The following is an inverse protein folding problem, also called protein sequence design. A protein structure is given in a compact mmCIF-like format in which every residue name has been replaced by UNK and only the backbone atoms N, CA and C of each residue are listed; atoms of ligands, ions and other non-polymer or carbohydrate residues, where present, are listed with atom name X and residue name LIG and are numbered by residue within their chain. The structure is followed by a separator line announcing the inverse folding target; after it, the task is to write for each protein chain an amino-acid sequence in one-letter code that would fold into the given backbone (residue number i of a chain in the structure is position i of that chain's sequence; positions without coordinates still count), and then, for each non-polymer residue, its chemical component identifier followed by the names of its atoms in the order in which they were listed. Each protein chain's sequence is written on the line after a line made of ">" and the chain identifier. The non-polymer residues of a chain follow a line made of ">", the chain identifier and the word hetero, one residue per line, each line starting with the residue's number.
data_IF_084625099266
#
_entry.id   IF_084625099266
#
_cell.length_a   1.000
_cell.length_b   1.000
_cell.length_c   1.000
_cell.angle_alpha   90.00
_cell.angle_beta   90.00
_cell.angle_gamma   90.00
#
_symmetry.space_group_name_H-M   'P 1'
#
loop_
_entity.id
_entity.type
_entity.pdbx_description
1 polymer ?
#
# COMPACT_ATOMS: atom_id res chain seq x y z
N UNK A 1 10.95 12.45 8.04
CA UNK A 1 9.93 11.43 8.77
C UNK A 1 10.54 10.31 8.69
N UNK A 2 10.56 9.44 9.42
CA UNK A 2 11.14 7.63 9.51
C UNK A 2 10.97 6.82 8.54
N UNK A 3 11.93 5.70 8.32
CA UNK A 3 11.68 4.51 7.51
C UNK A 3 10.69 4.16 7.52
N UNK A 4 9.96 4.00 9.00
CA UNK A 4 8.88 3.65 9.10
C UNK A 4 7.70 4.05 8.84
N UNK A 5 7.47 5.86 8.42
CA UNK A 5 6.59 6.23 8.01
C UNK A 5 6.85 6.38 6.49
N UNK A 6 7.55 6.40 5.95
CA UNK A 6 8.16 6.37 4.75
C UNK A 6 7.44 4.78 4.16
N UNK A 7 7.41 3.95 4.65
CA UNK A 7 7.19 2.56 4.70
C UNK A 7 5.86 2.35 4.76
N UNK A 8 4.82 3.13 5.75
CA UNK A 8 3.57 3.39 5.82
C UNK A 8 2.95 4.07 4.18
N UNK A 9 3.49 5.32 4.07
CA UNK A 9 3.09 5.83 3.13
C UNK A 9 3.20 5.61 2.02
N UNK A 10 4.09 4.45 1.61
CA UNK A 10 4.42 4.22 -0.04
C UNK A 10 3.42 3.05 0.09
N UNK A 11 3.41 1.94 1.24
CA UNK A 11 2.22 1.25 0.95
C UNK A 11 0.90 1.20 1.16
N UNK A 12 0.46 2.51 1.54
CA UNK A 12 -0.76 3.13 1.29
C UNK A 12 -1.23 3.82 0.20
N UNK A 13 -0.19 4.47 -0.78
CA UNK A 13 -0.50 4.95 -1.71
C UNK A 13 -0.25 3.50 -3.17
N UNK A 14 0.68 2.31 -2.43
CA UNK A 14 0.20 1.49 -3.68
C UNK A 14 -1.27 0.40 -3.54
N UNK A 15 -1.98 0.53 -1.95
CA UNK A 15 -3.05 -0.19 -1.98
C UNK A 15 -4.03 0.70 -2.20
N UNK A 16 -4.02 2.18 -1.85
CA UNK A 16 -5.04 2.93 -2.45
C UNK A 16 -4.70 2.85 -4.30
N UNK A 17 -3.82 2.53 -4.81
CA UNK A 17 -4.05 2.67 -5.89
C UNK A 17 -4.58 1.07 -6.64
N UNK A 18 -3.77 0.26 -6.37
CA UNK A 18 -4.40 -1.34 -6.48
C UNK A 18 -6.26 -1.54 -6.06
N UNK A 19 -6.32 -0.72 -4.97
CA UNK A 19 -7.19 -1.21 -4.65
C UNK A 19 -8.70 -0.28 -5.77
N UNK A 20 -8.15 0.51 -6.66
CA UNK A 20 -9.26 1.31 -7.22
C UNK A 20 -9.58 0.74 -8.47
N UNK A 21 -8.15 -0.06 -8.80
CA UNK A 21 -8.06 -0.86 -9.78
C UNK A 21 -8.43 -2.09 -10.24
N UNK A 22 -8.30 -3.20 -8.68
CA UNK A 22 -8.65 -4.20 -8.69
C UNK A 22 -10.13 -4.35 -9.76
N UNK A 23 -10.08 -5.72 -10.45
CA UNK A 23 -8.83 -6.93 -10.38
C UNK A 23 -8.27 -6.38 -11.95
N UNK A 24 -8.35 -5.44 -12.09
CA UNK A 24 -7.20 -5.06 -13.12
C UNK A 24 -5.60 -5.25 -12.38
N UNK A 25 -4.70 -5.75 -13.06
CA UNK A 25 -3.50 -5.75 -12.57
C UNK A 25 -2.68 -4.47 -13.62
N UNK A 26 -1.77 -3.67 -12.52
CA UNK A 26 -1.15 -2.43 -12.74
C UNK A 26 0.08 -2.05 -12.96
N UNK A 27 0.36 -1.47 -13.73
CA UNK A 27 2.31 -1.27 -13.71
C UNK A 27 2.69 -0.08 -12.47
N UNK A 28 3.47 -0.66 -11.69
CA UNK A 28 3.74 0.22 -10.80
C UNK A 28 5.16 1.09 -10.77
N UNK A 29 5.21 2.14 -11.00
CA UNK A 29 6.63 3.27 -11.71
C UNK A 29 7.11 4.04 -10.71
N UNK A 30 8.03 3.92 -10.41
CA UNK A 30 8.63 4.79 -9.62
C UNK A 30 8.26 6.57 -9.85
N UNK A 31 8.59 6.33 -10.88
CA UNK A 31 8.36 8.09 -11.00
C UNK A 31 6.71 8.46 -11.16
N UNK A 32 5.87 7.09 -10.78
CA UNK A 32 4.77 7.81 -10.10
C UNK A 32 4.00 7.93 -8.40
N UNK A 33 5.88 8.05 -8.05
CA UNK A 33 5.62 8.36 -6.16
C UNK A 33 7.00 8.77 -5.77
N UNK A 34 6.94 10.16 -6.76
CA UNK A 34 7.50 11.40 -6.86
C UNK A 34 8.70 11.59 -5.31
N UNK A 35 8.09 11.35 -3.81
CA UNK A 35 8.43 11.10 -3.13
C UNK A 35 9.49 10.24 -2.56
N UNK A 36 9.22 9.57 -3.32
CA UNK A 36 11.05 8.27 -3.48
C UNK A 36 11.46 8.38 -4.78
N UNK A 37 11.72 8.93 -6.06
CA UNK A 37 12.40 9.24 -7.36
C UNK A 37 13.54 10.09 -6.78
N UNK A 38 14.08 9.69 -6.06
CA UNK A 38 15.65 10.57 -5.24
C UNK A 38 16.51 9.05 -4.63
N UNK A 39 17.84 9.23 -5.02
CA UNK A 39 18.49 8.77 -4.40
C UNK A 39 18.48 7.94 -2.76
N UNK A 40 17.81 8.49 -1.88
CA UNK A 40 18.16 8.55 -0.56
C UNK A 40 16.62 7.53 -0.23
N UNK A 41 15.58 7.64 -0.57
CA UNK A 41 14.66 6.97 -0.92
C UNK A 41 13.71 5.99 -1.86
N UNK A 42 14.56 5.56 -2.95
CA UNK A 42 14.57 5.01 -3.74
C UNK A 42 14.70 3.41 -3.38
N UNK A 43 15.16 3.20 -2.33
CA UNK A 43 15.21 1.82 -1.38
C UNK A 43 14.12 1.59 -0.62
N UNK A 44 13.34 2.71 -0.27
CA UNK A 44 12.20 2.26 0.30
C UNK A 44 11.26 1.80 -0.58
N UNK A 45 11.05 2.41 -1.57
CA UNK A 45 9.75 1.97 -2.32
C UNK A 45 10.12 0.57 -3.06
N UNK A 46 11.29 0.44 -3.15
CA UNK A 46 11.67 -1.21 -3.95
C UNK A 46 11.39 -2.37 -2.90
N UNK A 47 11.60 -2.15 -1.51
CA UNK A 47 11.82 -2.99 0.04
C UNK A 47 10.29 -3.01 0.29
N UNK A 48 9.08 -2.00 -0.03
CA UNK A 48 7.80 -1.71 0.18
C UNK A 48 7.48 -2.85 -0.37
N UNK A 49 7.38 -2.74 -1.96
CA UNK A 49 6.41 -3.33 -2.61
C UNK A 49 7.09 -5.32 -2.83
N UNK A 50 8.62 -5.29 -2.30
CA UNK A 50 9.14 -6.60 -2.20
C UNK A 50 8.51 -7.32 -0.67
N UNK A 51 8.31 -6.51 0.04
CA UNK A 51 7.93 -7.11 1.49
C UNK A 51 6.64 -6.75 0.64
N UNK A 52 5.50 -6.26 0.33
CA UNK A 52 4.10 -6.48 0.08
C UNK A 52 3.78 -8.00 -0.75
N UNK A 53 4.69 -7.81 -1.45
CA UNK A 53 4.93 -9.36 -2.65
C UNK A 53 5.26 -10.45 -1.85
N UNK A 54 6.00 -10.23 -1.08
CA UNK A 54 6.77 -11.59 -0.12
C UNK A 54 5.76 -12.03 0.52
N UNK A 55 5.00 -11.11 1.27
CA UNK A 55 4.08 -11.56 1.96
C UNK A 55 2.51 -12.22 1.98
N UNK A 56 2.57 -11.60 0.20
CA UNK A 56 1.48 -11.72 -0.81
C UNK A 56 0.23 -11.10 -0.48
N UNK A 57 0.54 -9.99 -0.11
CA UNK A 57 -0.49 -8.80 -0.04
C UNK A 57 -0.92 -8.50 -1.43
N UNK A 58 0.03 -8.15 -2.23
CA UNK A 58 0.15 -7.84 -3.89
C UNK A 58 0.40 -9.16 -4.24
N UNK A 59 0.71 -9.51 -5.99
CA UNK A 59 1.46 -10.36 -7.25
C UNK A 59 2.14 -9.35 -7.84
N UNK A 60 3.30 -9.29 -7.73
CA UNK A 60 4.15 -9.01 -9.07
C UNK A 60 4.25 -9.87 -9.78
N UNK A 61 4.40 -9.45 -11.68
CA UNK A 61 5.08 -10.36 -12.11
C UNK A 61 6.42 -10.36 -12.32
N UNK A 62 6.64 -9.28 -13.05
CA UNK A 62 8.34 -8.81 -12.89
C UNK A 62 8.60 -7.82 -12.24
N UNK A 63 10.25 -7.62 -12.18
CA UNK A 63 10.76 -6.45 -11.37
C UNK A 63 11.47 -5.88 -12.25
N UNK A 64 11.66 -4.93 -12.73
CA UNK A 64 11.99 -4.05 -13.73
C UNK A 64 13.36 -2.47 -13.06
N UNK A 65 13.99 -2.43 -13.77
CA UNK A 65 14.96 -0.95 -13.00
C UNK A 65 14.14 -0.20 -12.26
N UNK A 66 13.47 0.46 -13.23
CA UNK A 66 12.19 1.60 -12.48
C UNK A 66 11.07 1.07 -11.89
N UNK A 67 10.58 0.17 -11.73
CA UNK A 67 9.60 -0.72 -11.07
C UNK A 67 9.02 -2.24 -11.11
N UNK A 68 7.77 -2.03 -11.31
CA UNK A 68 7.00 -3.35 -11.06
C UNK A 68 5.76 -3.75 -12.25
N UNK A 69 5.78 -4.77 -12.86
CA UNK A 69 4.85 -4.59 -14.02
C UNK A 69 3.90 -5.63 -13.11
N UNK A 70 2.71 -5.68 -13.91
CA UNK A 70 0.96 -6.14 -13.70
C UNK A 70 1.30 -6.49 -12.44
N UNK A 71 1.13 -5.79 -11.53
CA UNK A 71 0.87 -5.47 -9.63
C UNK A 71 -0.62 -5.37 -9.88
N UNK A 72 -1.02 -6.75 -9.01
CA UNK A 72 -2.78 -6.69 -8.47
C UNK A 72 -3.02 -7.00 -7.11
N UNK A 73 -4.00 -7.14 -6.48
CA UNK A 73 -4.33 -7.51 -4.86
C UNK A 73 -4.11 -8.76 -5.29
N UNK A 74 -3.38 -9.59 -4.35
CA UNK A 74 -3.88 -10.97 -3.66
C UNK A 74 -5.47 -11.59 -3.26
N UNK A 75 -5.97 -12.14 -3.05
CA UNK A 75 -6.83 -12.60 -2.07
C UNK A 75 -7.04 -12.51 -0.99
N UNK A 76 -5.64 -12.52 -0.56
CA UNK A 76 -4.94 -12.03 1.21
C UNK A 76 -4.65 -10.52 1.43
N UNK A 77 -4.46 -9.67 0.48
CA UNK A 77 -4.30 -7.90 0.35
C UNK A 77 -5.94 -7.51 0.48
N UNK A 78 -6.75 -8.48 -0.52
CA UNK A 78 -7.96 -7.92 -1.07
C UNK A 78 -9.11 -8.08 0.23
N UNK A 79 -8.78 -8.79 0.86
CA UNK A 79 -10.05 -9.55 1.51
C UNK A 79 -9.46 -9.11 3.07
N UNK A 80 -8.37 -8.06 3.35
CA UNK A 80 -7.81 -7.04 4.57
C UNK A 80 -8.43 -6.47 4.26
N UNK A 81 -7.99 -5.03 3.22
CA UNK A 81 -8.36 -3.94 2.71
C UNK A 81 -10.04 -3.55 2.26
N UNK A 82 -10.99 -5.30 2.55
CA UNK A 82 -12.25 -4.89 2.57
C UNK A 82 -12.57 -5.49 3.63
N UNK A 83 -12.13 -5.69 4.95
CA UNK A 83 -12.18 -5.60 6.11
C UNK A 83 -12.72 -4.78 6.84
N UNK A 84 -13.62 -4.46 7.64
CA UNK A 84 -14.01 -3.23 8.54
C UNK A 84 -13.46 -3.38 9.90
N UNK A 85 -12.59 -2.55 9.82
CA UNK A 85 -11.70 -2.51 11.14
C UNK A 85 -13.03 -2.11 12.47
N UNK A 86 -12.88 -2.69 13.42
CA UNK A 86 -13.85 -2.39 14.36
C UNK A 86 -13.07 -1.23 15.33
N UNK A 87 -11.96 -0.58 15.18
CA UNK A 87 -11.74 0.94 15.53
C UNK A 87 -11.77 1.74 15.04
N UNK A 88 -12.34 1.66 13.61
CA UNK A 88 -11.78 3.02 12.96
C UNK A 88 -13.37 3.82 12.66
N UNK A 89 -13.86 2.96 11.95
CA UNK A 89 -15.40 2.93 11.72
C UNK A 89 -16.12 2.29 11.17
N UNK A 90 -17.29 1.65 11.51
CA UNK A 90 -17.86 0.35 11.15
C UNK A 90 -18.64 0.61 10.28
N UNK A 91 -18.91 2.13 9.28
CA UNK A 91 -19.26 2.23 7.78
C UNK A 91 -18.49 2.19 6.82
N UNK A 92 -17.18 2.18 7.10
CA UNK A 92 -16.05 2.11 5.74
C UNK A 92 -14.72 0.44 5.87
N UNK A 93 -14.54 0.23 4.75
CA UNK A 93 -13.20 -0.51 4.61
C UNK A 93 -12.30 0.24 4.60
N UNK A 94 -11.25 -0.80 5.48
CA UNK A 94 -9.99 -0.49 4.98
C UNK A 94 -9.44 0.17 3.81
N UNK A 95 -9.93 -0.06 2.89
CA UNK A 95 -9.31 0.18 1.61
C UNK A 95 -10.38 2.21 1.24
N UNK A 96 -11.81 2.15 1.98
CA UNK A 96 -11.98 3.35 1.30
C UNK A 96 -11.41 4.00 2.46
N UNK A 97 -10.86 4.04 3.78
CA UNK A 97 -10.34 4.62 4.97
C UNK A 97 -8.75 4.81 4.70
N UNK A 98 -8.01 3.76 3.57
CA UNK A 98 -6.49 4.68 3.07
C UNK A 98 -7.26 5.48 1.88
N UNK A 99 -7.79 5.41 1.12
CA UNK A 99 -8.33 6.35 -0.16
C UNK A 99 -9.17 8.02 0.70
N UNK A 100 -9.63 7.82 1.67
CA UNK A 100 -9.81 8.35 2.71
C UNK A 100 -9.11 9.29 3.07
N UNK A 101 -7.83 9.08 3.70
CA UNK A 101 -6.65 9.31 4.38
C UNK A 101 -5.23 9.81 3.46
N UNK A 102 -5.52 9.29 2.07
CA UNK A 102 -4.75 9.85 0.97
C UNK A 102 -5.10 10.78 0.58
N UNK A 103 -6.20 11.12 0.66
CA UNK A 103 -7.36 12.18 0.00
C UNK A 103 -6.65 13.58 0.99
N UNK A 104 -6.78 13.45 2.21
CA UNK A 104 -6.53 14.33 3.49
C UNK A 104 -5.31 14.48 3.51
N UNK A 105 -4.15 14.22 3.12
CA UNK A 105 -2.90 14.07 3.26
C UNK A 105 -2.73 13.45 5.16
N UNK A 106 -2.88 13.67 5.78
CA UNK A 106 -3.30 13.57 7.17
C UNK A 106 -2.21 11.94 7.55
N UNK A 107 -0.80 12.25 7.72
CA UNK A 107 -0.16 11.29 8.28
C UNK A 107 -0.30 10.36 9.46
N UNK A 108 -0.81 10.94 10.16
CA UNK A 108 -1.41 10.27 11.64
C UNK A 108 -2.16 9.40 11.36
N UNK A 109 -3.29 9.68 10.04
CA UNK A 109 -4.37 8.69 9.55
C UNK A 109 -3.92 7.56 8.70
N UNK A 110 -2.92 8.34 7.88
CA UNK A 110 -2.29 6.75 7.02
C UNK A 110 -1.63 6.04 7.97
N UNK A 111 -0.53 6.36 8.98
CA UNK A 111 -0.16 5.83 9.88
C UNK A 111 -0.73 4.44 10.62
N UNK A 112 -1.85 5.13 11.01
CA UNK A 112 -3.68 4.52 11.63
C UNK A 112 -3.88 3.34 11.11
N UNK A 113 -4.15 3.52 9.32
CA UNK A 113 -4.92 2.20 9.29
C UNK A 113 -3.79 1.21 8.30
N UNK A 114 -2.81 1.95 8.00
CA UNK A 114 -1.86 1.08 7.64
C UNK A 114 -0.99 -0.02 9.05
N UNK A 115 -1.35 0.29 10.19
CA UNK A 115 -0.90 -1.07 11.31
C UNK A 115 -1.88 -1.21 11.68
N UNK A 116 -3.43 -0.58 11.56
CA UNK A 116 -4.53 -1.48 11.81
C UNK A 116 -4.61 -3.00 10.57
N UNK A 117 -4.17 -2.82 9.26
CA UNK A 117 -3.61 -3.94 7.91
C UNK A 117 -2.97 -4.78 8.58
N UNK A 118 -1.25 -4.28 8.86
CA UNK A 118 -0.55 -5.02 9.36
C UNK A 118 -1.02 -5.92 10.94
N UNK A 119 -1.83 -5.30 11.50
CA UNK A 119 -2.25 -6.06 12.45
C UNK A 119 -3.08 -7.34 12.27
N UNK A 120 -4.02 -7.11 11.44
CA UNK A 120 -5.31 -8.19 10.48
C UNK A 120 -4.23 -9.60 10.13
N UNK A 121 -2.99 -9.54 9.71
CA UNK A 121 -2.04 -10.01 9.42
C UNK A 121 -1.17 -10.95 10.08
N UNK A 122 -0.89 -10.49 10.99
CA UNK A 122 -0.51 -11.34 12.62
C UNK A 122 -1.53 -12.19 13.59
N UNK A 123 -2.80 -11.93 13.31
CA UNK A 123 -3.82 -12.67 14.48
C UNK A 123 -4.05 -13.75 13.35
#
# INVERSE_FOLDING_TARGET
>A
MTSMDKFNKCAAEIFGLLYERFPIRTDIEIQSFPEYDDLENREIFFSTVDFLDSEGFIKCNDKVYGGYMGVVLTAKGFMVLNSTPKAINEKSTLGDEIKNVLKSGKDEGIKSVIREIVRLFVA
#
